data_IF_212368925066
#
_entry.id   IF_212368925066
#
_cell.length_a   1.000
_cell.length_b   1.000
_cell.length_c   1.000
_cell.angle_alpha   90.00
_cell.angle_beta   90.00
_cell.angle_gamma   90.00
#
_symmetry.space_group_name_H-M   'P 1'
#
loop_
_entity.id
_entity.type
_entity.pdbx_description
1 polymer ?
#
# COMPACT_ATOMS: atom_id res chain seq x y z
N UNK A 1 -9.15 -33.61 12.97
CA UNK A 1 -8.93 -32.80 12.90
C UNK A 1 -7.23 -32.39 13.55
N UNK A 2 -6.26 -33.22 12.92
CA UNK A 2 -4.98 -32.80 14.01
C UNK A 2 -4.53 -31.72 13.47
N UNK A 3 -4.79 -30.40 14.47
CA UNK A 3 -3.62 -29.41 14.39
C UNK A 3 -2.30 -29.87 14.33
N UNK A 4 -1.12 -29.87 13.26
CA UNK A 4 -0.27 -30.36 12.85
C UNK A 4 0.32 -29.25 13.76
N UNK A 5 1.40 -29.06 14.84
CA UNK A 5 2.08 -28.39 15.26
C UNK A 5 2.85 -27.35 14.66
N UNK A 6 3.14 -26.11 14.18
CA UNK A 6 3.94 -25.92 13.24
C UNK A 6 5.83 -25.97 13.87
N UNK A 7 6.36 -26.81 13.36
CA UNK A 7 7.85 -26.69 13.84
C UNK A 7 8.00 -25.29 13.63
N UNK A 8 9.56 -25.31 14.57
CA UNK A 8 10.03 -23.85 14.18
C UNK A 8 10.74 -23.11 13.47
N UNK A 9 10.88 -24.35 12.98
CA UNK A 9 11.77 -23.63 11.25
C UNK A 9 10.66 -22.89 10.23
N UNK A 10 9.24 -23.75 10.23
CA UNK A 10 8.25 -23.22 9.47
C UNK A 10 7.60 -21.85 10.06
N UNK A 11 7.68 -21.65 11.43
CA UNK A 11 6.74 -20.66 11.91
C UNK A 11 8.24 -19.33 11.25
N UNK A 12 9.43 -19.39 11.10
CA UNK A 12 10.45 -18.34 10.67
C UNK A 12 10.32 -18.48 9.32
N UNK A 13 10.05 -19.88 8.50
CA UNK A 13 9.43 -19.10 7.19
C UNK A 13 8.21 -18.39 6.42
N UNK A 14 7.27 -18.90 7.48
CA UNK A 14 6.19 -18.42 7.57
C UNK A 14 6.17 -16.63 7.78
N UNK A 15 7.03 -16.63 8.90
CA UNK A 15 6.91 -15.25 9.16
C UNK A 15 7.81 -14.12 7.86
N UNK A 16 8.52 -15.04 7.55
CA UNK A 16 9.83 -14.54 6.39
C UNK A 16 8.90 -14.24 5.31
N UNK A 17 7.94 -14.94 4.78
CA UNK A 17 7.01 -14.88 3.49
C UNK A 17 6.14 -13.37 4.19
N UNK A 18 5.63 -13.82 5.18
CA UNK A 18 4.25 -12.70 5.38
C UNK A 18 5.42 -11.10 5.64
N UNK A 19 6.23 -11.12 6.36
CA UNK A 19 6.47 -9.92 6.39
C UNK A 19 6.98 -8.95 5.65
N UNK A 20 7.12 -9.34 4.35
CA UNK A 20 7.36 -8.16 3.72
C UNK A 20 6.24 -7.19 2.98
N UNK A 21 4.50 -8.20 3.35
CA UNK A 21 3.96 -7.43 2.93
C UNK A 21 3.39 -6.52 4.13
N UNK A 22 3.42 -7.07 5.69
CA UNK A 22 3.15 -6.22 6.64
C UNK A 22 4.23 -4.95 6.98
N UNK A 23 5.43 -4.88 6.78
CA UNK A 23 6.52 -3.94 6.75
C UNK A 23 5.65 -2.57 5.39
N UNK A 24 5.34 -3.50 4.52
CA UNK A 24 4.70 -2.45 3.79
C UNK A 24 3.54 -1.39 4.08
N UNK A 25 2.49 -2.44 4.51
CA UNK A 25 1.50 -2.14 5.07
C UNK A 25 2.10 -1.12 6.38
N UNK A 26 2.32 -0.61 7.13
CA UNK A 26 3.13 -0.85 8.46
C UNK A 26 3.30 0.75 7.97
N UNK A 27 4.79 0.63 7.15
CA UNK A 27 5.39 2.00 6.08
C UNK A 27 3.77 2.92 5.66
N UNK A 28 2.80 2.29 4.61
CA UNK A 28 1.61 3.20 4.29
C UNK A 28 0.74 3.50 5.39
N UNK A 29 0.58 2.68 6.42
CA UNK A 29 -0.08 3.35 7.75
C UNK A 29 0.60 4.83 8.27
N UNK A 30 2.03 4.62 8.57
CA UNK A 30 2.59 5.69 9.33
C UNK A 30 2.60 6.85 8.36
N UNK A 31 3.14 6.55 6.97
CA UNK A 31 2.92 7.77 5.97
C UNK A 31 1.88 8.41 5.79
N UNK A 32 0.49 7.79 6.27
CA UNK A 32 -0.74 8.46 6.58
C UNK A 32 -1.49 9.10 7.59
N UNK A 33 -0.75 8.43 8.80
CA UNK A 33 -0.88 9.07 9.89
C UNK A 33 0.04 10.32 9.86
N UNK A 34 1.03 10.38 9.37
CA UNK A 34 1.89 11.68 9.57
C UNK A 34 1.31 12.79 8.38
N UNK A 35 0.69 11.91 7.54
CA UNK A 35 -0.23 13.51 6.25
C UNK A 35 -1.67 13.91 7.27
N UNK A 36 -2.21 13.24 7.62
CA UNK A 36 -3.34 13.39 8.57
C UNK A 36 -2.63 14.45 9.47
N UNK A 37 -1.95 14.01 10.80
CA UNK A 37 -1.24 14.92 11.77
C UNK A 37 -1.07 16.15 11.20
N UNK A 38 0.40 16.26 10.26
CA UNK A 38 0.64 17.06 9.40
C UNK A 38 -0.64 18.70 8.74
N UNK A 39 -1.72 17.76 8.13
CA UNK A 39 -2.92 18.78 7.58
C UNK A 39 -3.88 19.02 8.66
N UNK A 40 -4.25 18.58 9.94
CA UNK A 40 -4.74 19.01 11.18
C UNK A 40 -3.68 19.99 12.03
N UNK A 41 -2.29 20.12 12.03
CA UNK A 41 -1.46 21.22 12.59
C UNK A 41 -1.19 22.28 11.62
N UNK A 42 -0.94 21.99 10.36
CA UNK A 42 -0.61 22.95 9.69
C UNK A 42 -1.53 23.41 8.18
N UNK A 43 -2.69 22.69 7.99
CA UNK A 43 -3.64 22.83 7.24
C UNK A 43 -3.69 21.70 6.26
N UNK A 44 -4.74 21.05 5.63
CA UNK A 44 -4.87 20.66 4.65
C UNK A 44 -3.99 20.28 2.96
N UNK A 45 -3.92 22.36 2.65
CA UNK A 45 -3.86 22.31 1.69
C UNK A 45 -2.27 22.37 1.14
N UNK A 46 -1.58 21.78 1.48
CA UNK A 46 0.22 22.03 1.42
C UNK A 46 1.05 21.06 0.48
N UNK A 47 1.87 21.78 -0.44
CA UNK A 47 2.82 21.03 -1.10
C UNK A 47 3.47 19.53 -0.12
N UNK A 48 3.73 19.71 1.18
CA UNK A 48 4.16 18.67 1.94
C UNK A 48 3.48 17.40 1.90
N UNK A 49 1.75 17.78 1.90
CA UNK A 49 0.64 16.34 2.57
C UNK A 49 0.19 15.68 0.86
N UNK A 50 0.76 16.35 -0.33
CA UNK A 50 0.53 16.23 -1.56
C UNK A 50 1.45 15.11 -1.91
N UNK A 51 2.82 15.72 -1.53
CA UNK A 51 4.17 14.72 -1.76
C UNK A 51 4.08 13.21 -1.03
N UNK A 52 3.97 14.06 0.38
CA UNK A 52 3.33 12.46 1.00
C UNK A 52 2.46 11.27 1.36
N UNK A 53 1.37 11.94 0.07
CA UNK A 53 0.45 11.26 -0.57
C UNK A 53 0.39 10.49 -1.23
N UNK A 54 1.32 11.30 -2.34
CA UNK A 54 2.46 10.75 -3.81
C UNK A 54 3.36 9.58 -3.39
N UNK A 55 4.13 9.65 -2.03
CA UNK A 55 5.00 8.33 -1.70
C UNK A 55 4.27 7.76 -1.02
N UNK A 56 2.75 7.75 -0.32
CA UNK A 56 2.16 6.80 0.23
C UNK A 56 1.77 5.76 -1.14
N UNK A 57 1.01 6.26 -2.05
CA UNK A 57 0.81 5.79 -3.62
C UNK A 57 2.24 4.77 -3.95
N UNK A 58 3.00 5.29 -4.04
CA UNK A 58 4.53 4.53 -4.41
C UNK A 58 4.71 3.66 -3.48
N UNK A 59 4.72 3.11 -2.03
CA UNK A 59 4.41 2.79 -1.00
C UNK A 59 3.52 1.63 -1.27
N UNK A 60 2.38 1.80 -1.73
CA UNK A 60 1.05 0.69 -2.00
C UNK A 60 1.74 0.31 -3.32
N UNK A 61 2.29 0.65 -4.48
CA UNK A 61 2.20 0.28 -5.71
C UNK A 61 3.64 -0.88 -5.21
N UNK A 62 4.77 -0.47 -4.04
CA UNK A 62 5.75 -1.70 -3.89
C UNK A 62 4.99 -2.69 -3.23
N UNK A 63 3.99 -2.85 -2.69
CA UNK A 63 3.40 -3.72 -2.06
C UNK A 63 2.34 -4.97 -2.87
N UNK A 64 2.12 -4.09 -3.91
CA UNK A 64 1.50 -4.70 -5.23
C UNK A 64 2.25 -5.59 -5.87
N UNK A 65 3.40 -4.87 -6.40
CA UNK A 65 4.70 -5.87 -6.63
C UNK A 65 5.16 -6.54 -5.99
N UNK A 66 5.60 -6.87 -4.50
CA UNK A 66 5.66 -7.99 -3.93
C UNK A 66 4.73 -8.74 -4.10
N UNK A 67 3.63 -8.53 -3.54
CA UNK A 67 2.44 -9.69 -3.81
C UNK A 67 1.80 -10.48 -5.12
N UNK A 68 2.53 -9.88 -6.38
CA UNK A 68 2.63 -10.14 -7.24
C UNK A 68 4.01 -11.34 -7.74
N UNK A 69 5.15 -10.83 -7.01
CA UNK A 69 5.72 -11.96 -7.07
C UNK A 69 5.60 -13.33 -6.38
N UNK A 70 4.82 -12.95 -4.93
CA UNK A 70 4.24 -14.04 -3.91
C UNK A 70 3.28 -15.09 -4.46
N UNK A 71 2.52 -14.38 -5.42
CA UNK A 71 1.46 -15.01 -6.15
C UNK A 71 1.91 -15.70 -7.17
N UNK A 72 3.52 -15.40 -8.15
CA UNK A 72 3.93 -15.94 -9.16
C UNK A 72 4.90 -17.41 -8.58
N UNK A 73 5.15 -16.88 -7.32
CA UNK A 73 6.17 -18.38 -6.46
C UNK A 73 5.14 -19.31 -6.03
N UNK A 74 3.68 -19.26 -6.04
CA UNK A 74 2.73 -19.60 -5.48
C UNK A 74 2.72 -20.40 -6.70
N UNK A 75 1.78 -19.56 -7.38
CA UNK A 75 1.50 -20.75 -8.89
C UNK A 75 2.42 -21.87 -9.64
N UNK A 76 3.66 -21.22 -9.48
CA UNK A 76 4.59 -21.79 -10.00
C UNK A 76 5.18 -23.05 -9.03
N UNK A 77 5.00 -23.14 -7.67
CA UNK A 77 4.50 -24.36 -6.95
C UNK A 77 3.57 -24.91 -7.08
N UNK A 78 2.46 -24.69 -7.10
CA UNK A 78 0.87 -25.82 -7.84
C UNK A 78 0.81 -25.82 -8.63
N UNK A 79 1.52 -25.54 -10.00
CA UNK A 79 1.76 -26.43 -11.25
C UNK A 79 2.59 -27.46 -11.06
N UNK A 80 3.71 -27.87 -10.21
CA UNK A 80 4.52 -28.23 -10.05
C UNK A 80 3.84 -29.76 -9.03
N UNK A 81 2.12 -29.75 -8.21
CA UNK A 81 1.72 -30.06 -7.32
C UNK A 81 -0.21 -30.61 -8.04
N UNK A 82 -0.20 -30.09 -9.38
CA UNK A 82 -1.12 -30.63 -9.96
C UNK A 82 -2.33 -30.47 -9.97
N UNK A 83 -2.59 -28.90 -8.63
CA UNK A 83 -3.91 -28.03 -8.99
C UNK A 83 -4.06 -26.77 -9.24
N UNK A 84 -4.09 -26.61 -10.23
CA UNK A 84 -4.35 -25.36 -10.93
C UNK A 84 -6.01 -24.50 -10.83
N UNK A 85 -6.32 -23.73 -9.78
CA UNK A 85 -7.58 -22.88 -9.76
C UNK A 85 -6.94 -21.23 -9.87
N UNK A 86 -6.58 -20.82 -10.91
CA UNK A 86 -6.60 -19.42 -11.07
C UNK A 86 -7.80 -18.59 -10.32
N UNK A 87 -7.58 -17.78 -8.91
CA UNK A 87 -8.63 -16.91 -8.77
C UNK A 87 -8.39 -15.69 -8.81
N UNK A 88 -8.79 -14.78 -9.70
CA UNK A 88 -9.19 -13.59 -9.79
C UNK A 88 -8.82 -12.64 -8.85
N UNK A 89 -9.27 -12.99 -8.05
CA UNK A 89 -9.22 -12.14 -6.04
C UNK A 89 -7.60 -12.35 -5.73
N UNK A 90 -6.88 -12.92 -6.53
CA UNK A 90 -5.31 -12.97 -6.14
C UNK A 90 -4.31 -12.08 -6.54
N UNK A 91 -5.06 -11.42 -7.53
CA UNK A 91 -4.55 -10.00 -7.98
C UNK A 91 -4.57 -8.88 -6.91
N UNK A 92 -3.14 -7.80 -7.18
CA UNK A 92 -3.12 -7.13 -5.79
C UNK A 92 -4.24 -5.95 -6.17
N UNK A 93 -5.52 -5.80 -6.31
CA UNK A 93 -6.31 -4.86 -6.54
C UNK A 93 -6.67 -4.34 -5.46
N UNK A 94 -6.74 -4.67 -4.29
CA UNK A 94 -6.45 -4.06 -2.82
C UNK A 94 -5.30 -3.07 -3.00
N UNK A 95 -4.27 -2.98 -3.23
CA UNK A 95 -2.68 -2.41 -3.19
C UNK A 95 -2.39 -0.97 -4.37
N UNK A 96 -3.20 -1.84 -5.44
CA UNK A 96 -3.62 -0.49 -6.49
C UNK A 96 -4.34 0.24 -6.57
N UNK A 97 -5.78 -0.28 -6.09
CA UNK A 97 -6.69 0.38 -5.49
C UNK A 97 -6.55 1.46 -4.69
N UNK A 98 -5.84 1.43 -3.24
CA UNK A 98 -5.35 1.82 -2.19
C UNK A 98 -4.53 3.10 -2.65
N UNK A 99 -3.13 3.02 -3.56
CA UNK A 99 -2.60 3.38 -4.48
C UNK A 99 -3.30 4.62 -5.27
N UNK A 100 -4.14 4.27 -5.69
CA UNK A 100 -5.31 5.23 -6.59
C UNK A 100 -6.01 6.31 -5.98
N UNK A 101 -6.39 5.87 -4.95
CA UNK A 101 -7.12 6.77 -4.03
C UNK A 101 -6.20 7.57 -3.39
N UNK A 102 -5.09 7.42 -3.48
CA UNK A 102 -3.87 8.01 -3.20
C UNK A 102 -3.31 9.22 -4.00
N UNK A 103 -3.16 9.35 -5.03
CA UNK A 103 -2.94 9.79 -5.80
C UNK A 103 -4.04 10.96 -6.18
N UNK A 104 -5.50 10.30 -6.27
CA UNK A 104 -6.82 11.09 -6.02
C UNK A 104 -6.64 12.15 -5.32
N UNK A 105 -6.83 11.79 -4.22
CA UNK A 105 -6.49 12.90 -3.01
C UNK A 105 -5.38 13.84 -2.81
N UNK A 106 -4.43 13.49 -3.22
CA UNK A 106 -3.51 14.00 -3.73
C UNK A 106 -3.55 15.07 -4.96
N UNK A 107 -4.15 14.82 -5.74
CA UNK A 107 -4.31 15.72 -6.57
C UNK A 107 -5.67 17.05 -6.37
N UNK A 108 -6.40 16.44 -6.16
CA UNK A 108 -7.54 17.41 -5.51
C UNK A 108 -6.75 18.34 -4.32
N UNK A 109 -6.08 18.19 -3.49
CA UNK A 109 -5.33 18.98 -2.29
C UNK A 109 -4.54 19.63 -3.54
N UNK A 110 -3.82 19.07 -4.43
CA UNK A 110 -2.63 20.12 -5.26
C UNK A 110 -3.82 21.21 -5.92
N UNK A 111 -4.52 21.01 -6.51
CA UNK A 111 -6.04 22.04 -7.15
C UNK A 111 -6.18 22.88 -5.63
N UNK A 112 -6.56 22.45 -4.98
CA UNK A 112 -7.15 23.15 -3.47
C UNK A 112 -5.99 24.12 -3.19
N UNK A 113 -4.44 23.99 -3.45
CA UNK A 113 -3.44 24.58 -2.84
C UNK A 113 -3.01 25.80 -4.08
N UNK A 114 -3.80 25.55 -5.20
CA UNK A 114 -3.70 26.64 -6.41
C UNK A 114 -4.51 27.67 -5.81
N UNK A 115 -6.00 26.72 -5.95
CA UNK A 115 -6.85 27.83 -5.66
C UNK A 115 -7.02 29.04 -4.22
N UNK A 116 -6.30 28.45 -3.38
CA UNK A 116 -5.89 29.02 -2.05
C UNK A 116 -4.78 30.33 -2.33
N UNK A 117 -3.59 29.96 -3.43
CA UNK A 117 -3.00 31.02 -3.96
C UNK A 117 -3.13 32.01 -4.32
N UNK A 118 -3.71 31.49 -5.51
CA UNK A 118 -4.45 32.24 -6.27
C UNK A 118 -5.79 33.61 -5.00
N UNK A 119 -5.81 32.98 -4.25
CA UNK A 119 -7.15 34.19 -3.41
C UNK A 119 -6.69 34.93 -2.71
N UNK A 120 -5.30 34.62 -2.11
CA UNK A 120 -4.01 34.82 -1.44
C UNK A 120 -3.53 36.31 -2.05
N UNK A 121 -3.32 36.34 -3.82
CA UNK A 121 -3.04 37.23 -4.65
C UNK A 121 -3.98 38.45 -4.96
N UNK A 122 -4.72 38.36 -4.86
CA UNK A 122 -6.30 38.88 -4.54
C UNK A 122 -6.63 40.00 -3.94
N UNK A 123 -6.24 39.61 -2.45
CA UNK A 123 -6.42 40.18 -1.05
C UNK A 123 -5.03 41.23 -0.98
#
# INVERSE_FOLDING_TARGET
MHLAHPTWPQRWLWLAATAPGTLVLMTALILINITVHRARHRGPFTAGTVTLLRLTAVVLLTGAAADLVAENARIALSERLGGGSTNLLGYPVGWVFGAFICFVVAEMIKRGVLLSRELEAVI
#
